data_IF_818239656016
#
_entry.id   IF_818239656016
#
_cell.length_a   1.000
_cell.length_b   1.000
_cell.length_c   1.000
_cell.angle_alpha   90.00
_cell.angle_beta   90.00
_cell.angle_gamma   90.00
#
_symmetry.space_group_name_H-M   'P 1'
#
loop_
_entity.id
_entity.type
_entity.pdbx_description
1 polymer ?
#
# COMPACT_ATOMS: atom_id res chain seq x y z
N UNK A 1 24.34 5.06 -17.92
CA UNK A 1 24.39 4.50 -16.54
C UNK A 1 22.64 4.73 -16.53
N UNK A 2 21.35 4.44 -16.99
CA UNK A 2 20.00 4.93 -16.53
C UNK A 2 19.77 4.85 -15.75
N UNK A 3 19.20 5.68 -14.81
CA UNK A 3 18.67 5.04 -13.18
C UNK A 3 17.51 4.19 -13.78
N UNK A 4 17.64 3.31 -13.08
CA UNK A 4 16.34 2.20 -13.32
C UNK A 4 15.52 3.28 -12.26
N UNK A 5 14.62 3.27 -13.00
CA UNK A 5 13.26 4.12 -12.61
C UNK A 5 12.33 3.16 -11.55
N UNK A 6 13.07 3.69 -10.43
CA UNK A 6 12.68 2.48 -8.73
C UNK A 6 11.06 3.55 -8.96
N UNK A 7 10.02 2.64 -9.25
CA UNK A 7 8.45 3.08 -9.29
C UNK A 7 7.93 1.88 -8.21
N UNK A 8 7.64 2.77 -7.41
CA UNK A 8 6.49 2.45 -6.46
C UNK A 8 5.36 3.16 -6.72
N UNK A 9 4.08 2.10 -6.46
CA UNK A 9 2.73 2.37 -6.55
C UNK A 9 2.18 2.10 -5.05
N UNK A 10 1.14 2.65 -4.68
CA UNK A 10 0.24 2.68 -3.17
C UNK A 10 -0.69 2.83 -3.84
N UNK A 11 -1.22 2.11 -2.71
CA UNK A 11 -3.37 2.35 -2.77
C UNK A 11 -3.96 2.19 -1.77
N UNK A 12 -4.43 2.90 -1.26
CA UNK A 12 -4.60 3.09 0.72
C UNK A 12 -6.52 3.34 -0.26
N UNK A 13 -7.92 1.97 0.05
CA UNK A 13 -9.00 2.22 0.43
C UNK A 13 -8.95 1.91 1.50
N UNK A 14 -10.17 2.91 1.50
CA UNK A 14 -11.11 3.33 2.61
C UNK A 14 -12.52 2.69 2.47
N UNK A 15 -12.72 1.51 3.51
CA UNK A 15 -14.25 0.92 3.23
C UNK A 15 -15.01 0.88 4.87
N UNK A 16 -16.33 1.39 4.83
CA UNK A 16 -16.98 1.62 6.31
C UNK A 16 -17.71 2.94 5.86
N UNK A 17 -18.57 2.87 7.45
CA UNK A 17 -19.76 3.83 7.20
C UNK A 17 -21.42 3.48 6.81
N UNK A 18 -22.34 4.69 7.19
CA UNK A 18 -23.57 4.04 6.98
C UNK A 18 -24.10 3.51 5.96
N UNK A 19 -23.53 3.81 4.80
CA UNK A 19 -24.06 4.03 3.37
C UNK A 19 -23.06 3.33 2.29
N UNK A 20 -22.24 2.38 2.99
CA UNK A 20 -21.38 1.45 2.14
C UNK A 20 -20.26 2.41 1.39
N UNK A 21 -20.30 3.23 1.82
CA UNK A 21 -19.34 4.61 0.82
C UNK A 21 -17.89 3.91 1.01
N UNK A 22 -17.15 3.45 -0.40
CA UNK A 22 -15.80 3.51 -0.15
C UNK A 22 -14.93 4.57 -1.35
N UNK A 23 -13.74 4.85 -0.74
CA UNK A 23 -13.15 5.64 -0.99
C UNK A 23 -11.32 5.16 -1.68
N UNK A 24 -10.88 5.06 -2.36
CA UNK A 24 -9.51 4.92 -3.12
C UNK A 24 -8.91 5.87 -3.91
N UNK A 25 -7.62 6.06 -2.99
CA UNK A 25 -6.71 7.20 -3.06
C UNK A 25 -5.37 6.17 -4.06
N UNK A 26 -4.71 6.37 -4.65
CA UNK A 26 -3.01 6.06 -5.58
C UNK A 26 -2.31 6.79 -5.75
N UNK A 27 -1.24 6.48 -5.46
CA UNK A 27 0.15 7.69 -5.42
C UNK A 27 0.85 6.49 -6.52
N UNK A 28 1.39 6.93 -8.03
CA UNK A 28 2.50 6.32 -8.85
C UNK A 28 3.57 6.92 -8.44
N UNK A 29 4.35 7.08 -7.72
CA UNK A 29 5.82 7.51 -7.73
C UNK A 29 6.90 7.02 -8.50
N UNK A 30 8.30 7.78 -9.42
CA UNK A 30 9.16 6.92 -9.93
C UNK A 30 10.27 8.34 -9.67
N UNK A 31 11.47 7.40 -9.57
CA UNK A 31 12.77 8.07 -9.79
C UNK A 31 12.97 8.85 -8.09
N UNK A 32 13.73 10.20 -7.90
CA UNK A 32 13.80 10.42 -6.51
C UNK A 32 12.67 10.73 -5.87
N UNK A 33 11.38 10.59 -6.62
CA UNK A 33 9.66 10.92 -5.41
C UNK A 33 9.42 9.58 -5.14
N UNK A 34 10.16 8.47 -5.23
CA UNK A 34 10.01 7.47 -5.57
C UNK A 34 10.76 6.90 -4.12
N UNK A 35 11.82 7.45 -3.61
CA UNK A 35 12.50 7.56 -2.43
C UNK A 35 11.73 7.60 -0.91
N UNK A 36 11.18 8.87 -1.20
CA UNK A 36 10.39 9.83 -0.12
C UNK A 36 9.19 8.59 0.17
N UNK A 37 8.75 8.26 -0.68
CA UNK A 37 7.62 6.96 -0.29
C UNK A 37 7.83 5.77 -0.10
N UNK A 38 9.18 5.47 -0.40
CA UNK A 38 9.89 4.73 0.49
C UNK A 38 10.40 4.66 1.66
N UNK A 39 10.62 5.51 2.21
CA UNK A 39 10.80 6.07 3.68
C UNK A 39 9.39 5.73 4.29
N UNK A 40 8.44 5.93 3.97
CA UNK A 40 7.14 6.42 4.67
C UNK A 40 6.74 4.51 4.69
N UNK A 41 6.58 4.52 3.74
CA UNK A 41 6.08 3.25 3.79
C UNK A 41 6.96 1.60 4.29
N UNK A 42 8.22 2.04 4.56
CA UNK A 42 9.36 1.32 5.31
C UNK A 42 9.15 1.58 6.96
N UNK A 43 8.53 2.74 7.24
CA UNK A 43 8.54 3.02 8.50
C UNK A 43 6.99 2.22 8.97
N UNK A 44 6.43 2.08 8.22
CA UNK A 44 4.79 1.14 8.40
C UNK A 44 5.54 -0.49 9.19
N UNK A 45 4.75 -1.14 10.19
CA UNK A 45 5.35 -1.95 10.46
C UNK A 45 4.00 -3.04 9.96
N UNK A 46 4.22 -3.55 8.69
CA UNK A 46 3.50 -4.09 8.05
C UNK A 46 3.58 -5.37 8.62
N UNK A 47 4.68 -6.07 9.41
CA UNK A 47 4.61 -7.42 9.62
C UNK A 47 3.35 -7.51 11.04
N UNK A 48 3.52 -6.17 12.03
CA UNK A 48 2.77 -6.28 13.60
C UNK A 48 1.52 -7.00 13.05
N UNK A 49 0.45 -6.46 12.13
CA UNK A 49 -0.86 -6.41 11.55
C UNK A 49 -1.54 -7.61 11.35
N UNK A 50 -0.55 -8.53 11.34
CA UNK A 50 -0.73 -10.04 10.79
C UNK A 50 -1.35 -11.18 11.81
N UNK A 51 -1.84 -10.20 12.78
CA UNK A 51 -2.32 -10.78 14.45
C UNK A 51 -4.23 -10.02 14.31
N UNK A 52 -4.42 -9.05 13.49
CA UNK A 52 -6.10 -8.53 13.91
C UNK A 52 -6.95 -9.76 13.40
N UNK A 53 -6.73 -11.10 13.79
CA UNK A 53 -7.81 -11.91 14.12
C UNK A 53 -9.17 -11.46 14.81
N UNK A 54 -8.54 -10.35 16.12
CA UNK A 54 -10.07 -9.86 16.90
C UNK A 54 -11.20 -9.11 16.04
N UNK A 55 -12.22 -9.81 16.08
CA UNK A 55 -13.37 -9.01 15.38
C UNK A 55 -13.50 -7.57 15.70
N UNK A 56 -13.78 -6.82 14.79
CA UNK A 56 -13.78 -5.65 14.74
C UNK A 56 -14.88 -5.05 16.15
N UNK A 57 -15.28 -4.18 17.02
CA UNK A 57 -15.94 -3.58 18.05
C UNK A 57 -16.31 -2.54 16.71
N UNK A 58 -17.33 -1.37 17.17
CA UNK A 58 -18.24 -0.81 16.39
C UNK A 58 -18.09 0.43 15.64
N UNK A 59 -16.39 0.87 15.43
CA UNK A 59 -15.46 1.37 14.56
C UNK A 59 -15.38 0.86 13.39
N UNK A 60 -16.43 0.75 12.54
CA UNK A 60 -16.56 -0.20 11.24
C UNK A 60 -15.80 0.55 9.93
N UNK A 61 -15.00 1.33 9.78
CA UNK A 61 -14.38 2.25 9.00
C UNK A 61 -13.09 0.97 8.92
N UNK A 62 -12.31 0.55 7.63
CA UNK A 62 -11.42 -0.61 7.83
C UNK A 62 -10.96 0.13 6.26
N UNK A 63 -9.25 0.16 6.47
CA UNK A 63 -8.05 0.80 5.87
C UNK A 63 -7.45 -0.37 5.19
N UNK A 64 -7.48 -0.66 3.79
CA UNK A 64 -7.03 -1.49 2.84
C UNK A 64 -5.40 -0.61 2.37
N UNK A 65 -4.53 -0.89 2.43
CA UNK A 65 -3.03 -0.43 2.05
C UNK A 65 -2.21 -1.24 1.49
N UNK A 66 -1.98 -1.14 0.17
CA UNK A 66 -0.99 -2.10 -0.51
C UNK A 66 -0.15 -1.17 -1.42
N UNK A 67 1.38 -1.48 -1.05
CA UNK A 67 2.65 -0.99 -1.68
C UNK A 67 3.08 -1.99 -2.74
N UNK A 68 3.51 -1.34 -3.60
CA UNK A 68 3.91 -2.53 -4.59
C UNK A 68 5.87 -1.86 -5.35
N UNK A 69 6.65 -2.34 -5.26
CA UNK A 69 7.83 -2.14 -5.66
C UNK A 69 8.16 -2.70 -7.42
N UNK A 70 8.07 -2.21 -7.69
CA UNK A 70 8.86 -2.71 -9.11
C UNK A 70 9.99 -2.47 -9.00
N UNK A 71 11.23 -2.42 -7.97
CA UNK A 71 12.73 -2.16 -7.67
C UNK A 71 13.56 -3.17 -8.73
N UNK A 72 12.50 -4.61 -8.51
CA UNK A 72 13.05 -5.60 -8.94
C UNK A 72 13.43 -6.82 -9.99
N UNK A 73 12.45 -6.27 -10.68
CA UNK A 73 12.80 -7.00 -12.31
C UNK A 73 13.97 -6.86 -13.24
N UNK A 74 14.45 -5.48 -12.79
CA UNK A 74 15.79 -5.51 -13.90
C UNK A 74 16.93 -6.31 -13.59
N UNK A 75 17.52 -7.41 -11.97
CA UNK A 75 18.41 -7.82 -11.97
C UNK A 75 18.06 -9.84 -11.44
N UNK A 76 16.70 -9.71 -11.01
CA UNK A 76 16.61 -11.56 -11.00
C UNK A 76 16.11 -12.00 -12.16
N UNK A 77 16.00 -11.35 -13.34
CA UNK A 77 15.71 -12.12 -14.61
C UNK A 77 17.20 -12.50 -15.20
N UNK A 78 17.93 -12.37 -15.01
CA UNK A 78 19.26 -13.25 -15.50
C UNK A 78 19.12 -14.61 -14.36
N UNK A 79 18.58 -14.68 -13.76
CA UNK A 79 18.44 -16.06 -12.46
C UNK A 79 17.15 -16.38 -13.24
N UNK A 80 17.45 -17.21 -14.32
CA UNK A 80 15.57 -17.65 -14.63
C UNK A 80 14.87 -18.50 -13.43
N UNK A 81 14.62 -18.24 -12.39
CA UNK A 81 13.41 -18.84 -11.27
C UNK A 81 12.22 -18.65 -11.50
N UNK A 82 11.48 -19.66 -11.79
CA UNK A 82 10.09 -18.92 -12.28
C UNK A 82 9.46 -18.67 -10.86
N UNK A 83 8.93 -17.79 -10.82
CA UNK A 83 8.41 -17.19 -9.54
C UNK A 83 7.38 -17.91 -9.34
N UNK A 84 7.28 -19.25 -8.39
CA UNK A 84 5.55 -19.94 -8.26
C UNK A 84 5.06 -19.05 -7.73
N UNK A 85 3.56 -18.22 -8.25
CA UNK A 85 2.84 -17.75 -7.10
C UNK A 85 2.48 -16.71 -7.59
N UNK A 86 1.03 -15.93 -8.13
CA UNK A 86 0.42 -14.60 -8.21
C UNK A 86 0.87 -13.25 -7.35
N UNK A 87 1.72 -13.85 -6.48
CA UNK A 87 2.19 -12.76 -5.70
C UNK A 87 3.39 -12.28 -6.62
N UNK A 88 3.13 -10.54 -6.36
CA UNK A 88 4.18 -9.66 -7.45
C UNK A 88 5.33 -9.40 -6.13
N UNK A 89 6.09 -9.78 -6.42
CA UNK A 89 7.72 -9.30 -5.61
C UNK A 89 8.07 -7.98 -5.32
N UNK A 90 7.96 -7.46 -4.24
CA UNK A 90 7.89 -6.77 -3.98
C UNK A 90 6.44 -5.79 -3.60
N UNK A 91 5.46 -6.82 -3.23
CA UNK A 91 4.29 -6.37 -2.82
C UNK A 91 3.97 -6.22 -1.35
N UNK A 92 3.53 -5.22 -0.36
CA UNK A 92 3.04 -5.25 0.90
C UNK A 92 1.88 -4.92 1.10
N UNK A 93 0.98 -5.51 1.87
CA UNK A 93 -0.47 -5.37 2.03
C UNK A 93 -0.89 -5.04 3.60
N UNK A 94 -1.54 -4.56 3.74
CA UNK A 94 -1.85 -4.45 5.13
C UNK A 94 -3.43 -4.31 5.43
N UNK A 95 -4.23 -4.62 6.01
CA UNK A 95 -5.80 -4.31 6.37
C UNK A 95 -5.46 -4.43 7.65
N UNK A 96 -5.78 -2.54 8.23
CA UNK A 96 -6.09 -2.04 9.42
C UNK A 96 -7.79 -1.48 9.38
N UNK A 97 -8.19 -1.37 11.36
CA UNK A 97 -9.41 -0.89 11.46
C UNK A 97 -8.87 0.45 11.63
N UNK A 98 -9.77 1.60 11.64
CA UNK A 98 -9.34 2.72 11.99
C UNK A 98 -8.56 3.43 12.78
N UNK A 99 -9.06 2.30 14.32
CA UNK A 99 -8.43 2.23 15.48
C UNK A 99 -6.70 2.22 15.46
N UNK A 100 -6.38 1.01 14.32
CA UNK A 100 -5.12 0.37 14.69
C UNK A 100 -4.61 1.63 13.45
N UNK A 101 -5.02 2.39 12.24
CA UNK A 101 -4.37 3.60 11.22
C UNK A 101 -3.20 4.38 12.25
N UNK A 102 -3.10 4.34 13.31
CA UNK A 102 -2.41 5.33 13.73
C UNK A 102 -0.60 5.51 13.67
N UNK A 103 -0.32 6.61 13.87
CA UNK A 103 1.15 6.33 13.75
C UNK A 103 1.54 6.77 11.77
N UNK A 104 2.28 5.21 12.11
CA UNK A 104 3.47 5.87 10.70
C UNK A 104 2.54 5.82 9.71
N UNK A 105 1.04 4.58 10.05
CA UNK A 105 0.41 4.28 9.25
C UNK A 105 -0.45 5.58 8.90
N UNK A 106 -0.72 6.24 9.95
CA UNK A 106 -1.78 7.52 9.93
C UNK A 106 -1.24 8.39 8.52
N UNK A 107 0.36 8.99 9.02
CA UNK A 107 0.95 9.52 8.30
C UNK A 107 0.99 9.21 6.49
N UNK A 108 1.25 7.87 6.47
CA UNK A 108 1.45 7.32 5.21
C UNK A 108 -0.16 7.60 4.53
N UNK A 109 -1.51 6.93 5.16
CA UNK A 109 -2.40 7.73 4.56
C UNK A 109 -3.14 9.01 4.06
N UNK A 110 -2.04 9.80 5.07
CA UNK A 110 -2.90 11.11 5.18
C UNK A 110 -2.14 11.83 4.07
N UNK A 111 -0.57 11.28 4.07
CA UNK A 111 -0.29 11.74 2.37
C UNK A 111 -0.27 10.88 1.23
N UNK A 112 -1.07 10.27 1.42
CA UNK A 112 -1.26 9.24 -0.20
C UNK A 112 -3.05 10.10 -0.33
N UNK A 113 -3.67 10.36 0.85
CA UNK A 113 -4.76 11.30 0.61
C UNK A 113 -4.62 12.54 0.14
N UNK A 114 -3.51 13.59 0.43
CA UNK A 114 -3.16 15.04 0.15
C UNK A 114 -2.33 14.51 -1.47
N UNK A 115 -1.74 13.65 -1.65
CA UNK A 115 -0.91 13.82 -2.64
C UNK A 115 -1.10 13.09 -4.24
N UNK A 116 -1.67 11.82 -3.35
CA UNK A 116 -2.50 10.71 -4.66
C UNK A 116 -3.50 11.36 -4.70
N UNK A 117 -4.17 10.62 -5.89
CA UNK A 117 -5.31 10.92 -7.06
C UNK A 117 -6.26 9.89 -6.64
N UNK A 118 -7.71 10.52 -6.17
CA UNK A 118 -8.64 9.71 -5.91
C UNK A 118 -9.17 8.83 -7.27
N UNK A 119 -8.65 7.43 -6.94
CA UNK A 119 -8.91 6.31 -7.87
C UNK A 119 -10.95 5.73 -7.41
N UNK A 120 -11.44 5.24 -8.68
CA UNK A 120 -12.51 4.78 -8.27
C UNK A 120 -11.83 3.20 -7.41
N UNK A 121 -12.20 3.46 -6.01
CA UNK A 121 -12.43 2.07 -5.88
C UNK A 121 -13.38 0.88 -6.52
N UNK A 122 -12.32 -0.10 -7.01
CA UNK A 122 -12.71 -0.56 -8.26
C UNK A 122 -14.47 -1.52 -8.18
N UNK A 123 -14.75 -1.34 -9.20
CA UNK A 123 -16.54 -1.06 -8.79
C UNK A 123 -16.89 -2.80 -8.71
N UNK A 124 -18.00 -3.11 -8.24
CA UNK A 124 -18.07 -4.87 -7.79
C UNK A 124 -18.46 -5.47 -9.34
#
# INVERSE_FOLDING_TARGET
>A
MSPTAEHLTILVVRTGGFAGLRRAWRVSAAGSEATEWFDLVSACPWEAERRADEAPGADRFTWEITAADDVRSGEAAIAGAPVRGDAVPGERRAVLADAEAGGAWRDLIDAVRDRGEPCAADAP
#
